data_IF_004779430420
#
_entry.id   IF_004779430420
#
_cell.length_a   1.000
_cell.length_b   1.000
_cell.length_c   1.000
_cell.angle_alpha   90.00
_cell.angle_beta   90.00
_cell.angle_gamma   90.00
#
_symmetry.space_group_name_H-M   'P 1'
#
loop_
_entity.id
_entity.type
_entity.pdbx_description
1 polymer ?
#
# COMPACT_ATOMS: atom_id res chain seq x y z
N UNK A 1 -17.85 31.39 29.89
CA UNK A 1 -17.90 31.13 27.97
C UNK A 1 -16.80 31.38 26.97
N UNK A 2 -15.91 31.98 27.22
CA UNK A 2 -14.85 32.77 26.37
C UNK A 2 -13.62 31.61 25.90
N UNK A 3 -13.31 30.77 27.08
CA UNK A 3 -12.18 29.60 26.84
C UNK A 3 -12.84 28.59 25.99
N UNK A 4 -13.72 27.87 25.60
CA UNK A 4 -14.36 27.14 24.97
C UNK A 4 -14.33 27.71 23.28
N UNK A 5 -14.06 28.88 23.29
CA UNK A 5 -14.21 29.76 21.28
C UNK A 5 -12.73 29.54 21.26
N UNK A 6 -11.64 29.49 21.79
CA UNK A 6 -9.96 29.15 21.76
C UNK A 6 -9.62 28.00 20.81
N UNK A 7 -10.45 27.15 21.64
CA UNK A 7 -10.35 25.69 21.01
C UNK A 7 -10.61 25.24 19.34
N UNK A 8 -11.76 25.80 19.06
CA UNK A 8 -12.46 25.80 18.06
C UNK A 8 -12.01 26.31 17.02
N UNK A 9 -10.71 27.29 17.44
CA UNK A 9 -10.41 28.48 15.79
C UNK A 9 -9.17 27.71 16.36
N UNK A 10 -8.43 26.73 17.01
CA UNK A 10 -6.97 26.04 16.91
C UNK A 10 -7.28 24.80 16.18
N UNK A 11 -8.34 24.15 15.86
CA UNK A 11 -9.29 23.02 14.77
C UNK A 11 -8.90 23.47 13.50
N UNK A 12 -9.48 24.64 13.39
CA UNK A 12 -9.65 25.76 12.32
C UNK A 12 -8.20 25.86 11.40
N UNK A 13 -7.45 26.12 12.17
CA UNK A 13 -5.81 26.88 11.92
C UNK A 13 -5.26 25.50 11.30
N UNK A 14 -5.43 24.21 11.16
CA UNK A 14 -5.34 22.82 11.09
C UNK A 14 -5.53 22.77 9.25
N UNK A 15 -6.02 23.77 8.90
CA UNK A 15 -6.50 23.65 7.20
C UNK A 15 -5.39 23.37 6.34
N UNK A 16 -4.14 23.01 5.92
CA UNK A 16 -3.21 22.36 5.31
C UNK A 16 -3.13 23.28 4.00
N UNK A 17 -2.46 24.19 3.70
CA UNK A 17 -2.80 24.52 2.27
C UNK A 17 -2.13 23.50 1.49
N UNK A 18 -3.12 23.04 0.66
CA UNK A 18 -2.69 21.74 -0.10
C UNK A 18 -2.45 22.97 -1.62
N UNK A 19 -0.92 22.62 -1.59
CA UNK A 19 0.09 23.40 -2.98
C UNK A 19 -0.49 22.08 -3.51
N UNK A 20 -0.74 22.33 -4.80
CA UNK A 20 -0.52 21.62 -5.95
C UNK A 20 0.92 21.56 -6.36
N UNK A 21 1.17 20.12 -5.76
CA UNK A 21 2.47 19.86 -6.40
C UNK A 21 2.65 19.11 -7.29
N UNK A 22 3.78 19.26 -8.40
CA UNK A 22 4.19 19.01 -9.77
C UNK A 22 4.07 17.63 -9.56
N UNK A 23 3.29 16.68 -10.91
CA UNK A 23 2.66 15.72 -10.72
C UNK A 23 4.52 14.64 -11.10
N UNK A 24 5.34 14.43 -9.90
CA UNK A 24 5.95 13.32 -10.39
C UNK A 24 6.19 11.82 -10.73
N UNK A 25 6.41 11.62 -11.58
CA UNK A 25 6.44 10.31 -11.74
C UNK A 25 7.23 9.24 -11.23
N UNK A 26 8.58 9.50 -10.21
CA UNK A 26 9.34 8.91 -9.50
C UNK A 26 8.95 7.61 -8.84
N UNK A 27 9.07 6.61 -9.07
CA UNK A 27 9.14 5.28 -8.50
C UNK A 27 7.36 5.49 -8.36
N UNK A 28 6.69 5.63 -9.48
CA UNK A 28 5.21 5.61 -9.89
C UNK A 28 4.64 4.22 -9.42
N UNK A 29 5.50 2.95 -9.60
CA UNK A 29 5.14 1.33 -9.56
C UNK A 29 4.65 1.13 -7.70
N UNK A 30 5.47 2.03 -7.07
CA UNK A 30 4.89 1.67 -5.80
C UNK A 30 3.60 2.08 -5.41
N UNK A 31 3.15 2.74 -6.14
CA UNK A 31 1.61 3.30 -6.11
C UNK A 31 0.03 2.32 -6.30
N UNK A 32 0.76 1.36 -7.73
CA UNK A 32 0.00 0.48 -8.05
C UNK A 32 -0.39 -0.69 -7.03
N UNK A 33 -0.21 -0.65 -5.62
CA UNK A 33 -0.40 -1.47 -4.43
C UNK A 33 -0.28 -2.57 -4.76
N UNK A 34 -0.35 -3.59 -3.55
CA UNK A 34 0.00 -4.81 -3.45
C UNK A 34 -0.94 -5.95 -2.65
N UNK A 35 -1.05 -7.28 -2.90
CA UNK A 35 -2.17 -7.83 -2.24
C UNK A 35 -3.66 -8.03 -2.54
N UNK A 36 -3.60 -8.64 -2.77
CA UNK A 36 -5.48 -9.15 -3.65
C UNK A 36 -6.12 -8.85 -2.75
N UNK A 37 -6.35 -8.73 -1.57
CA UNK A 37 -7.16 -8.15 -0.03
C UNK A 37 -7.16 -6.98 0.10
N UNK A 38 -6.45 -6.56 0.06
CA UNK A 38 -6.00 -5.10 0.29
C UNK A 38 -6.99 -4.15 -0.78
N UNK A 39 -6.30 -4.95 -2.07
CA UNK A 39 -6.92 -4.04 -3.20
C UNK A 39 -8.35 -4.25 -3.94
N UNK A 40 -8.67 -5.43 -2.96
CA UNK A 40 -10.55 -5.96 -3.10
C UNK A 40 -11.09 -5.02 -2.13
N UNK A 41 -9.95 -4.09 -1.14
CA UNK A 41 -10.74 -3.24 -0.07
C UNK A 41 -10.60 -1.83 -0.96
N UNK A 42 -10.65 -1.42 -1.95
CA UNK A 42 -10.30 -0.17 -2.29
C UNK A 42 -8.74 0.44 -1.75
N UNK A 43 -8.04 -0.45 -1.81
CA UNK A 43 -7.03 -0.09 -0.92
C UNK A 43 -6.64 0.90 0.49
N UNK A 44 -8.11 0.15 1.12
CA UNK A 44 -7.45 1.05 2.86
C UNK A 44 -7.46 0.21 3.45
N UNK A 45 -6.10 -0.09 3.83
CA UNK A 45 -5.83 -1.25 4.54
C UNK A 45 -4.20 -0.44 5.56
N UNK A 46 -4.19 1.11 5.86
CA UNK A 46 -3.12 1.71 6.32
C UNK A 46 -3.48 1.44 8.22
N UNK A 47 -5.05 1.06 8.42
CA UNK A 47 -5.16 0.66 9.75
C UNK A 47 -5.15 -0.67 10.20
N UNK A 48 -5.11 -1.51 8.81
CA UNK A 48 -5.67 -2.97 8.75
C UNK A 48 -4.06 -3.68 8.88
N UNK A 49 -3.88 -3.58 8.40
CA UNK A 49 -2.16 -4.20 7.65
C UNK A 49 -1.60 -5.36 8.69
N UNK A 50 -2.60 -6.30 8.94
CA UNK A 50 -2.32 -7.20 9.71
C UNK A 50 -2.01 -8.70 8.93
N UNK A 51 -1.20 -8.37 8.17
CA UNK A 51 -0.63 -9.83 7.37
C UNK A 51 0.52 -9.27 6.77
N UNK A 52 1.58 -10.47 5.92
CA UNK A 52 2.85 -10.28 5.59
C UNK A 52 2.90 -9.32 4.45
N UNK A 53 1.78 -8.32 4.07
CA UNK A 53 1.99 -7.21 3.57
C UNK A 53 1.96 -5.45 3.43
N UNK A 54 1.92 -5.93 5.11
CA UNK A 54 1.58 -4.84 5.80
C UNK A 54 3.75 -3.73 6.19
N UNK A 55 4.18 -4.39 5.48
CA UNK A 55 5.45 -4.09 4.99
C UNK A 55 5.46 -2.80 4.12
N UNK A 56 4.43 -3.01 3.23
CA UNK A 56 3.85 -2.04 2.22
C UNK A 56 2.58 -1.00 2.42
N UNK A 57 1.79 -1.29 3.21
CA UNK A 57 0.71 -0.89 3.23
C UNK A 57 0.86 0.39 4.87
N UNK A 58 1.22 -0.14 5.89
CA UNK A 58 2.21 0.18 7.46
C UNK A 58 3.14 -0.78 8.49
N UNK A 59 4.13 -0.03 8.13
CA UNK A 59 4.78 -1.55 8.49
C UNK A 59 4.45 -1.67 10.20
N UNK A 60 3.68 -0.93 10.79
CA UNK A 60 3.62 -0.95 12.29
C UNK A 60 2.47 -2.00 12.45
N UNK A 61 1.72 -1.87 11.49
CA UNK A 61 0.78 -3.11 11.32
C UNK A 61 1.26 -5.01 11.42
N UNK A 62 2.72 -4.97 11.10
CA UNK A 62 3.79 -6.07 11.39
C UNK A 62 3.83 -6.30 13.02
N UNK A 63 3.41 -5.45 13.92
CA UNK A 63 3.74 -5.84 15.50
C UNK A 63 2.62 -6.38 16.04
N UNK A 64 1.29 -6.77 15.02
CA UNK A 64 0.07 -7.35 15.44
C UNK A 64 0.52 -9.02 14.75
N UNK A 65 1.24 -9.37 13.84
CA UNK A 65 1.59 -10.80 13.43
C UNK A 65 2.01 -11.76 15.15
N UNK A 66 1.36 -12.65 14.55
CA UNK A 66 1.35 -13.80 15.47
C UNK A 66 2.00 -15.09 15.06
N UNK A 67 1.98 -14.96 14.03
CA UNK A 67 2.26 -16.31 13.25
C UNK A 67 3.84 -15.83 12.21
N UNK A 68 4.56 -17.09 11.64
CA UNK A 68 5.00 -16.55 10.19
C UNK A 68 4.52 -17.02 9.09
N UNK A 69 5.06 -15.43 8.22
CA UNK A 69 3.98 -15.77 6.89
C UNK A 69 4.68 -15.32 6.13
N UNK A 70 4.39 -16.36 4.72
CA UNK A 70 4.39 -16.14 3.13
C UNK A 70 3.60 -16.06 2.38
N UNK A 71 3.44 -14.53 1.95
CA UNK A 71 2.56 -13.95 0.57
C UNK A 71 3.41 -13.50 -0.77
N UNK A 72 2.89 -14.12 -1.55
CA UNK A 72 2.88 -13.61 -2.81
C UNK A 72 2.04 -13.34 -3.56
N UNK A 73 2.03 -12.22 -5.03
CA UNK A 73 1.16 -12.19 -5.92
C UNK A 73 1.73 -11.94 -7.29
N UNK A 74 0.72 -12.23 -8.31
CA UNK A 74 1.64 -11.68 -9.60
C UNK A 74 0.11 -11.15 -10.28
N UNK A 75 0.06 -10.03 -11.13
CA UNK A 75 -0.31 -9.38 -12.19
C UNK A 75 -0.24 -9.26 -13.01
N UNK A 76 -1.35 -9.38 -14.28
CA UNK A 76 -0.72 -8.55 -15.39
C UNK A 76 -2.13 -7.05 -15.59
N UNK A 77 -0.81 -6.49 -15.81
CA UNK A 77 -1.43 -5.10 -15.91
C UNK A 77 -2.04 -4.85 -17.01
N UNK A 78 -2.52 -3.70 -17.40
CA UNK A 78 -3.05 -3.02 -18.56
C UNK A 78 -3.23 -3.53 -19.73
N UNK A 79 -3.86 -4.81 -19.89
CA UNK A 79 -3.91 -5.34 -21.20
C UNK A 79 -2.41 -6.18 -21.27
N UNK A 80 -1.80 -6.39 -20.34
CA UNK A 80 -0.83 -7.81 -20.18
C UNK A 80 0.71 -6.72 -20.51
N UNK A 81 0.56 -5.31 -20.49
CA UNK A 81 1.44 -4.32 -20.98
C UNK A 81 2.86 -4.45 -19.51
N UNK A 82 1.95 -4.92 -18.73
CA UNK A 82 3.18 -4.92 -17.56
C UNK A 82 2.65 -6.23 -16.87
N UNK A 83 3.35 -6.15 -15.94
CA UNK A 83 3.85 -7.42 -14.86
C UNK A 83 4.15 -7.17 -13.60
N UNK A 84 3.40 -7.06 -12.59
CA UNK A 84 3.49 -7.32 -11.52
C UNK A 84 3.80 -8.00 -10.54
N UNK A 85 4.92 -8.50 -9.48
CA UNK A 85 4.86 -9.47 -8.81
C UNK A 85 5.37 -8.85 -7.29
N UNK A 86 4.71 -9.32 -6.14
CA UNK A 86 5.50 -9.74 -4.71
C UNK A 86 5.82 -10.42 -4.44
N UNK A 87 6.52 -10.60 -3.16
CA UNK A 87 7.28 -11.59 -2.44
C UNK A 87 7.16 -11.07 -0.98
N UNK A 88 7.09 -11.59 0.40
CA UNK A 88 7.13 -11.12 1.51
C UNK A 88 7.20 -12.18 2.82
N UNK A 89 8.12 -12.17 3.62
CA UNK A 89 7.86 -12.89 4.48
C UNK A 89 8.14 -12.55 5.54
N UNK A 90 7.21 -12.75 7.22
CA UNK A 90 7.42 -11.93 8.45
C UNK A 90 7.62 -13.28 9.06
N UNK A 91 8.77 -12.76 10.13
CA UNK A 91 8.81 -13.60 11.22
C UNK A 91 8.53 -12.97 12.53
N UNK A 92 7.21 -12.89 13.62
CA UNK A 92 7.43 -12.92 15.04
C UNK A 92 8.78 -13.69 15.47
N UNK A 93 9.15 -12.88 16.63
CA UNK A 93 10.33 -12.77 17.36
C UNK A 93 10.05 -12.73 18.59
N UNK A 94 10.39 -12.29 20.16
CA UNK A 94 10.48 -12.54 21.02
C UNK A 94 10.33 -10.79 21.35
N UNK A 95 9.92 -10.84 22.27
CA UNK A 95 9.25 -9.58 23.21
C UNK A 95 8.44 -8.94 22.56
N UNK A 96 7.20 -9.79 21.47
CA UNK A 96 6.43 -8.64 20.76
C UNK A 96 7.10 -8.07 19.46
N UNK A 97 7.94 -8.16 18.94
CA UNK A 97 8.89 -7.46 17.33
C UNK A 97 8.43 -8.41 16.58
N UNK A 98 8.59 -8.08 15.03
CA UNK A 98 8.20 -8.73 14.03
C UNK A 98 9.50 -8.18 13.31
N UNK A 99 10.08 -8.80 12.47
CA UNK A 99 10.83 -8.82 11.13
C UNK A 99 10.29 -9.26 10.17
N UNK A 100 10.19 -8.41 8.78
CA UNK A 100 9.96 -8.71 7.61
C UNK A 100 10.85 -8.68 6.70
N UNK A 101 11.01 -9.14 5.61
CA UNK A 101 11.41 -9.02 4.25
C UNK A 101 10.74 -9.28 3.03
N UNK A 102 10.49 -7.89 2.32
CA UNK A 102 9.52 -7.78 0.92
C UNK A 102 10.42 -7.62 -0.06
N UNK A 103 9.50 -8.12 -1.38
CA UNK A 103 10.42 -7.46 -2.74
C UNK A 103 9.06 -7.25 -3.63
N UNK A 104 9.18 -6.12 -4.13
CA UNK A 104 8.03 -5.56 -5.23
C UNK A 104 8.49 -5.28 -6.46
N UNK A 105 7.84 -5.96 -7.20
CA UNK A 105 8.86 -5.91 -8.62
C UNK A 105 7.79 -5.47 -9.87
N UNK A 106 7.96 -4.52 -10.87
CA UNK A 106 6.81 -4.20 -11.80
C UNK A 106 8.24 -4.18 -13.03
N UNK A 107 7.70 -5.31 -13.88
CA UNK A 107 8.35 -5.62 -15.27
C UNK A 107 7.78 -5.24 -16.66
N UNK A 108 8.12 -4.25 -17.68
CA UNK A 108 7.94 -4.25 -18.61
C UNK A 108 8.32 -4.74 -19.89
N UNK A 109 8.33 -5.92 -20.67
CA UNK A 109 9.03 -6.05 -21.37
C UNK A 109 8.79 -6.08 -22.92
N UNK A 110 9.46 -6.12 -24.32
CA UNK A 110 9.50 -6.03 -25.54
C UNK A 110 9.03 -4.33 -25.98
N UNK A 111 10.27 -3.37 -25.51
CA UNK A 111 9.59 -2.25 -25.44
C UNK A 111 10.55 -1.56 -26.80
N UNK A 112 9.88 -1.22 -27.89
CA UNK A 112 10.37 -0.87 -28.85
C UNK A 112 11.41 0.15 -29.11
N UNK A 113 12.28 0.18 -29.68
CA UNK A 113 13.28 1.22 -29.69
C UNK A 113 12.99 2.20 -30.78
N UNK A 114 13.01 3.31 -31.00
CA UNK A 114 13.25 4.68 -32.14
C UNK A 114 14.41 4.78 -32.98
N UNK A 115 14.59 5.15 -34.07
CA UNK A 115 15.82 5.71 -34.29
C UNK A 115 15.95 6.89 -34.00
N UNK A 116 16.74 7.79 -33.94
CA UNK A 116 16.48 9.00 -33.07
C UNK A 116 16.90 9.80 -34.70
N UNK A 117 17.20 9.29 -35.64
CA UNK A 117 16.98 10.47 -37.03
C UNK A 117 15.72 10.44 -38.03
N UNK A 118 14.87 9.35 -37.32
CA UNK A 118 13.16 9.21 -37.82
C UNK A 118 12.44 10.61 -37.18
N UNK A 119 13.04 11.71 -35.80
CA UNK A 119 12.02 12.22 -35.71
C UNK A 119 12.47 14.05 -36.16
N UNK A 120 13.51 14.24 -36.42
CA UNK A 120 14.01 15.46 -36.72
C UNK A 120 13.74 15.89 -37.99
N UNK A 121 13.18 14.92 -39.00
CA UNK A 121 12.42 15.72 -40.46
C UNK A 121 11.21 15.22 -40.48
N UNK A 122 10.74 14.72 -39.60
CA UNK A 122 8.87 14.69 -39.69
C UNK A 122 8.01 15.55 -39.00
N UNK A 123 6.70 16.06 -39.37
CA UNK A 123 5.96 16.44 -39.14
C UNK A 123 5.23 15.75 -38.38
N UNK A 124 4.14 16.50 -37.82
CA UNK A 124 3.30 15.49 -36.26
C UNK A 124 2.62 14.43 -37.41
N UNK A 125 2.00 15.07 -38.40
CA UNK A 125 0.43 14.50 -39.51
C UNK A 125 1.60 13.19 -39.89
N UNK A 126 3.11 13.03 -40.44
CA UNK A 126 3.43 11.68 -40.83
C UNK A 126 4.38 11.02 -39.76
N UNK A 127 4.25 11.28 -38.18
CA UNK A 127 4.45 10.70 -37.43
C UNK A 127 3.19 9.33 -36.50
N UNK A 128 1.97 10.35 -37.35
CA UNK A 128 0.75 9.30 -36.56
C UNK A 128 0.24 8.59 -37.39
N UNK A 129 0.88 8.50 -38.90
CA UNK A 129 0.80 7.73 -40.49
C UNK A 129 1.39 5.91 -39.84
N UNK A 130 0.10 5.11 -39.63
CA UNK A 130 0.44 3.77 -39.55
C UNK A 130 1.61 2.88 -40.09
N UNK A 131 1.65 3.58 -41.49
CA UNK A 131 2.53 2.90 -42.42
C UNK A 131 3.42 3.59 -41.93
N UNK A 132 3.92 4.15 -41.56
CA UNK A 132 5.31 5.26 -41.84
C UNK A 132 5.88 4.96 -40.16
N UNK A 133 4.93 4.49 -39.40
CA UNK A 133 5.20 3.89 -37.78
C UNK A 133 5.88 2.71 -37.52
N UNK A 134 5.41 1.52 -38.73
CA UNK A 134 6.27 0.17 -38.75
C UNK A 134 7.42 0.25 -39.48
N UNK A 135 7.60 1.15 -40.20
CA UNK A 135 8.85 1.41 -40.86
C UNK A 135 10.00 1.79 -40.24
N UNK A 136 9.91 2.73 -38.96
CA UNK A 136 10.55 3.35 -37.48
C UNK A 136 10.99 2.31 -36.27
N UNK A 137 10.32 1.20 -36.30
CA UNK A 137 10.55 0.53 -35.04
C UNK A 137 11.92 -0.64 -35.44
N UNK A 138 12.77 -0.54 -36.28
CA UNK A 138 13.13 -1.70 -36.61
C UNK A 138 14.93 -1.31 -35.75
N UNK A 139 15.04 -1.13 -34.53
CA UNK A 139 16.47 -0.85 -33.73
C UNK A 139 16.46 -2.18 -32.83
N UNK A 140 15.22 -3.09 -32.68
CA UNK A 140 14.64 -4.46 -31.53
C UNK A 140 14.18 -3.38 -30.54
N UNK A 141 14.66 -4.17 -29.86
CA UNK A 141 13.60 -4.38 -28.28
C UNK A 141 14.13 -4.03 -26.85
N UNK A 142 14.03 -3.55 -25.70
CA UNK A 142 14.77 -3.56 -25.01
C UNK A 142 13.32 -3.63 -23.43
N UNK A 143 14.35 -3.96 -22.47
CA UNK A 143 13.23 -3.99 -21.23
C UNK A 143 13.49 -3.26 -20.31
N UNK A 144 12.44 -3.25 -19.29
CA UNK A 144 12.22 -2.24 -18.22
C UNK A 144 12.07 -3.14 -17.10
N UNK A 145 12.40 -2.79 -16.15
CA UNK A 145 12.12 -2.99 -14.52
C UNK A 145 12.29 -2.15 -13.61
N UNK A 146 11.40 -2.03 -12.30
CA UNK A 146 11.49 -1.11 -11.11
C UNK A 146 11.41 -2.52 -9.95
N UNK A 147 12.23 -2.09 -8.88
CA UNK A 147 12.46 -3.17 -8.17
C UNK A 147 12.90 -2.73 -6.89
N UNK A 148 11.65 -2.63 -5.85
CA UNK A 148 11.74 -2.34 -4.67
C UNK A 148 11.88 -3.07 -3.38
N UNK A 149 13.03 -3.30 -2.59
CA UNK A 149 13.16 -4.37 -1.17
C UNK A 149 13.06 -3.24 0.03
N UNK A 150 12.29 -4.50 0.56
CA UNK A 150 12.14 -4.04 2.24
C UNK A 150 12.83 -4.79 2.93
N UNK A 151 13.17 -4.03 4.29
CA UNK A 151 13.70 -4.49 5.37
C UNK A 151 12.84 -4.12 6.52
N UNK A 152 11.98 -4.35 7.45
CA UNK A 152 10.63 -3.83 8.10
C UNK A 152 10.90 -4.58 9.41
N UNK A 153 11.19 -3.80 10.77
CA UNK A 153 11.23 -3.77 11.85
C UNK A 153 9.94 -3.35 13.02
N UNK A 154 9.13 -4.24 13.19
CA UNK A 154 8.14 -3.31 14.09
C UNK A 154 7.95 -3.88 15.67
N UNK A 155 7.24 -3.07 16.09
CA UNK A 155 7.20 -3.60 17.83
C UNK A 155 5.73 -2.96 18.45
N UNK A 156 5.02 -4.35 19.08
CA UNK A 156 4.10 -4.17 19.69
C UNK A 156 4.10 -4.09 21.62
N UNK A 157 3.45 -2.77 21.67
CA UNK A 157 3.13 -2.06 22.66
C UNK A 157 1.82 -2.51 23.08
N UNK A 158 1.38 -2.83 24.75
CA UNK A 158 -0.22 -3.23 25.13
C UNK A 158 -0.02 -1.83 26.55
N UNK A 159 -0.52 -0.81 26.31
CA UNK A 159 -1.20 0.23 27.19
C UNK A 159 -2.44 0.06 27.56
N UNK A 160 -2.09 0.22 29.20
CA UNK A 160 -3.62 0.73 30.39
C UNK A 160 -3.55 2.00 30.73
N UNK A 161 -4.55 2.23 29.71
CA UNK A 161 -4.66 4.01 29.96
C UNK A 161 -5.51 4.20 31.09
N UNK A 162 -5.27 4.84 32.45
CA UNK A 162 -5.77 5.17 33.37
C UNK A 162 -6.38 6.75 33.45
N UNK A 163 -7.66 6.61 33.38
CA UNK A 163 -8.23 7.95 33.42
C UNK A 163 -8.69 8.53 35.03
N UNK A 164 -8.26 8.38 35.98
CA UNK A 164 -8.60 8.40 37.04
C UNK A 164 -9.58 7.77 37.66
N UNK A 165 -10.58 6.69 36.51
CA UNK A 165 -11.74 6.10 37.31
C UNK A 165 -11.09 5.25 38.22
N UNK A 166 -12.07 4.91 38.98
CA UNK A 166 -11.71 4.12 40.36
C UNK A 166 -11.89 2.24 39.70
N UNK A 167 -11.81 1.88 38.91
CA UNK A 167 -12.24 0.50 38.68
C UNK A 167 -11.62 -0.41 36.69
N UNK A 168 -11.55 1.28 36.14
CA UNK A 168 -11.71 1.06 34.68
C UNK A 168 -10.42 1.59 33.94
N UNK A 169 -9.25 0.83 32.98
CA UNK A 169 -8.52 1.23 32.52
C UNK A 169 -9.01 0.78 31.29
N UNK A 170 -8.67 1.67 30.39
CA UNK A 170 -8.65 1.68 28.60
C UNK A 170 -7.33 0.91 28.02
N UNK A 171 -7.44 -0.52 27.70
CA UNK A 171 -6.71 -1.08 27.06
C UNK A 171 -6.32 -0.69 25.79
N UNK A 172 -4.96 0.12 25.32
CA UNK A 172 -4.85 0.58 24.00
C UNK A 172 -3.67 -0.69 23.77
N UNK A 173 -3.72 -1.15 22.63
CA UNK A 173 -2.64 -1.74 21.79
C UNK A 173 -2.00 -0.63 21.34
N UNK A 174 -1.03 -1.26 20.86
CA UNK A 174 -0.17 0.05 20.27
C UNK A 174 1.24 -0.81 19.42
N UNK A 175 1.21 -0.21 17.73
CA UNK A 175 2.14 -0.71 16.92
C UNK A 175 2.98 0.07 16.36
N UNK A 176 4.42 0.00 16.64
CA UNK A 176 5.35 1.08 15.88
C UNK A 176 5.66 0.35 14.77
N UNK A 177 6.52 0.82 13.65
CA UNK A 177 6.58 0.23 12.61
C UNK A 177 7.73 0.80 11.54
N UNK A 178 9.68 0.48 11.16
CA UNK A 178 10.35 0.98 10.41
C UNK A 178 10.27 0.12 9.12
N UNK A 179 10.49 0.57 8.48
CA UNK A 179 10.76 0.30 7.11
C UNK A 179 12.22 0.88 6.51
N UNK A 180 13.44 0.20 6.25
CA UNK A 180 14.50 0.31 5.20
C UNK A 180 13.81 -0.29 3.31
N UNK A 181 13.74 0.73 2.96
CA UNK A 181 13.84 0.60 1.25
C UNK A 181 14.80 0.58 0.44
N UNK A 182 15.06 -0.43 -0.33
CA UNK A 182 16.22 -0.15 -1.47
C UNK A 182 15.38 0.12 -2.63
N UNK A 183 15.79 1.12 -3.36
CA UNK A 183 14.85 0.95 -4.89
C UNK A 183 16.02 0.68 -5.95
N UNK A 184 15.58 0.05 -6.51
CA UNK A 184 16.61 -0.12 -8.35
C UNK A 184 15.20 -0.16 -9.22
N UNK A 185 15.82 0.98 -10.42
CA UNK A 185 15.09 0.93 -11.90
C UNK A 185 16.27 0.37 -12.71
N UNK A 186 15.88 0.19 -13.83
CA UNK A 186 16.48 -0.10 -15.34
C UNK A 186 15.26 0.38 -16.49
N UNK A 187 16.13 1.11 -16.98
CA UNK A 187 15.61 1.29 -18.61
C UNK A 187 16.17 1.14 -19.56
N UNK A 188 17.03 0.46 -20.32
CA UNK A 188 17.84 0.20 -21.33
C UNK A 188 18.49 -0.05 -20.70
N UNK A 189 20.16 0.43 -21.00
CA UNK A 189 20.81 0.50 -20.94
C UNK A 189 21.48 1.27 -19.33
N UNK A 190 20.58 2.17 -19.14
CA UNK A 190 20.74 3.16 -17.97
C UNK A 190 20.06 2.36 -16.52
N UNK A 191 20.79 2.57 -15.27
CA UNK A 191 20.18 1.98 -14.23
C UNK A 191 20.05 3.00 -12.88
N UNK A 192 19.25 3.00 -12.20
CA UNK A 192 19.39 3.63 -11.02
C UNK A 192 18.99 3.08 -9.62
N UNK A 193 19.37 3.45 -8.32
CA UNK A 193 19.35 3.57 -7.38
C UNK A 193 19.11 4.21 -6.57
N UNK A 194 18.31 4.07 -5.33
CA UNK A 194 18.04 4.93 -4.28
C UNK A 194 17.70 4.24 -3.09
N UNK A 195 17.72 4.89 -1.85
CA UNK A 195 17.34 4.33 -0.26
C UNK A 195 16.03 5.20 0.14
N UNK A 196 15.45 4.69 0.76
CA UNK A 196 14.17 5.53 1.32
C UNK A 196 13.82 4.65 2.59
N UNK A 197 13.19 5.36 3.45
CA UNK A 197 12.90 5.36 4.71
C UNK A 197 11.61 5.60 5.11
N UNK A 198 10.40 4.57 5.56
CA UNK A 198 9.10 4.49 6.20
C UNK A 198 9.09 4.63 7.44
N UNK A 199 8.23 5.05 8.25
CA UNK A 199 7.38 5.27 9.49
C UNK A 199 6.33 4.88 9.88
N UNK A 200 6.26 3.74 10.41
CA UNK A 200 4.45 3.16 10.77
C UNK A 200 4.32 3.77 12.06
N UNK A 201 2.83 3.82 12.16
CA UNK A 201 2.02 3.90 13.61
C UNK A 201 0.72 3.55 13.61
N UNK A 202 0.42 2.59 14.66
CA UNK A 202 -1.23 2.06 14.88
C UNK A 202 -1.07 1.88 16.09
N UNK A 203 -2.55 2.47 16.66
CA UNK A 203 -3.68 1.94 17.67
C UNK A 203 -4.60 1.55 17.49
N UNK A 204 -4.21 0.36 18.11
CA UNK A 204 -5.68 -0.58 18.45
C UNK A 204 -6.54 -0.28 19.62
N UNK A 205 -7.79 -0.02 19.62
CA UNK A 205 -8.85 -0.21 20.84
C UNK A 205 -9.30 -1.25 20.55
N UNK A 206 -9.45 -2.47 21.26
CA UNK A 206 -10.54 -3.35 21.25
C UNK A 206 -11.48 -2.84 22.78
N UNK A 207 -12.87 -2.87 21.80
CA UNK A 207 -13.98 -1.63 22.43
C UNK A 207 -14.59 -3.23 23.00
N UNK A 208 -14.55 -4.57 22.89
CA UNK A 208 -14.93 -5.52 23.44
C UNK A 208 -14.36 -5.42 25.13
N UNK A 209 -13.32 -5.37 25.62
CA UNK A 209 -12.63 -4.84 26.23
C UNK A 209 -12.82 -3.67 27.18
N UNK A 210 -12.71 -2.58 26.41
CA UNK A 210 -13.61 -1.36 26.89
C UNK A 210 -14.61 -1.37 27.27
N UNK A 211 -16.02 -1.82 27.15
CA UNK A 211 -17.37 -1.96 27.43
C UNK A 211 -17.55 -3.36 28.40
N UNK A 212 -16.63 -4.10 28.05
CA UNK A 212 -16.86 -5.73 28.61
C UNK A 212 -17.81 -5.97 28.48
N UNK A 213 -18.03 -6.06 26.93
CA UNK A 213 -19.17 -6.30 26.13
C UNK A 213 -18.71 -6.98 24.82
N UNK A 214 -18.84 -8.49 24.51
CA UNK A 214 -18.49 -9.12 23.44
C UNK A 214 -19.04 -9.09 21.86
N UNK A 215 -19.59 -8.30 22.32
CA UNK A 215 -20.75 -7.70 20.77
C UNK A 215 -19.41 -6.60 20.12
N UNK A 216 -19.27 -5.81 20.96
CA UNK A 216 -17.98 -5.20 20.19
C UNK A 216 -16.59 -5.70 19.56
N UNK A 217 -16.21 -4.39 18.23
CA UNK A 217 -14.88 -5.52 18.07
C UNK A 217 -14.07 -4.07 18.01
N UNK A 218 -13.04 -4.43 17.13
CA UNK A 218 -11.72 -3.15 17.14
C UNK A 218 -11.92 -2.31 16.44
N UNK A 219 -11.75 -0.77 16.83
CA UNK A 219 -11.53 0.07 16.82
C UNK A 219 -9.81 0.47 16.42
N UNK A 220 -9.57 0.82 14.91
CA UNK A 220 -7.69 1.16 14.84
C UNK A 220 -7.63 2.31 13.70
N UNK A 221 -6.86 3.31 14.54
CA UNK A 221 -6.24 4.42 14.08
C UNK A 221 -5.20 4.12 13.02
N UNK A 222 -4.35 4.17 12.08
CA UNK A 222 -3.23 4.14 11.73
C UNK A 222 -2.35 5.02 10.90
N UNK A 223 -1.45 5.35 11.26
CA UNK A 223 -0.21 6.46 10.66
C UNK A 223 0.89 5.96 9.81
N UNK A 224 0.81 5.75 8.68
CA UNK A 224 1.84 5.73 7.66
C UNK A 224 3.13 6.65 7.08
N UNK A 225 3.89 7.30 7.51
CA UNK A 225 4.94 8.06 6.93
C UNK A 225 5.99 7.37 6.32
N UNK A 226 5.92 7.70 4.64
CA UNK A 226 6.51 7.11 3.58
C UNK A 226 7.88 8.54 3.18
N UNK A 227 8.74 7.55 2.90
CA UNK A 227 10.09 8.61 2.26
C UNK A 227 10.47 9.73 2.92
N UNK A 228 10.21 9.07 4.92
CA UNK A 228 10.85 10.57 5.31
C UNK A 228 12.01 11.05 5.30
N UNK A 229 12.62 10.37 4.90
CA UNK A 229 14.74 10.72 4.80
C UNK A 229 15.04 11.28 3.00
N UNK A 230 13.84 11.69 2.22
CA UNK A 230 14.24 12.25 1.35
C UNK A 230 14.50 11.34 0.37
N UNK A 231 13.75 10.51 -0.40
CA UNK A 231 13.95 9.55 -0.96
C UNK A 231 14.64 10.02 -2.21
N UNK A 232 15.77 9.65 -3.01
CA UNK A 232 16.00 10.06 -4.50
C UNK A 232 16.48 8.51 -5.34
N UNK A 233 16.26 8.11 -6.36
CA UNK A 233 16.88 7.41 -7.36
C UNK A 233 18.10 8.43 -8.20
N UNK A 234 19.15 7.83 -7.99
CA UNK A 234 20.23 8.60 -8.89
C UNK A 234 20.46 7.19 -10.23
N UNK A 235 20.37 8.09 -11.22
CA UNK A 235 20.51 7.32 -12.05
C UNK A 235 22.37 7.49 -12.81
N UNK A 236 22.67 6.31 -13.31
CA UNK A 236 24.08 6.14 -13.88
C UNK A 236 24.20 6.85 -15.21
N UNK A 237 24.09 8.30 -15.40
CA UNK A 237 23.62 8.94 -16.79
C UNK A 237 25.38 9.55 -16.31
N UNK A 238 25.57 10.66 -17.29
CA UNK A 238 26.77 11.54 -17.32
C UNK A 238 26.58 12.23 -15.86
N UNK A 239 25.34 12.84 -16.12
CA UNK A 239 24.83 13.61 -15.57
C UNK A 239 24.58 13.63 -14.29
N UNK A 240 24.53 12.20 -13.62
CA UNK A 240 23.89 11.56 -12.25
C UNK A 240 22.28 12.07 -12.45
N UNK A 241 21.33 12.03 -12.90
CA UNK A 241 20.92 12.62 -12.97
C UNK A 241 19.44 12.03 -11.62
N UNK A 242 19.01 12.96 -10.80
CA UNK A 242 18.55 12.33 -10.03
C UNK A 242 16.90 12.62 -9.66
N UNK A 243 16.20 12.03 -9.66
CA UNK A 243 14.61 11.74 -9.71
C UNK A 243 14.24 11.28 -8.03
N UNK A 244 13.46 12.51 -7.53
CA UNK A 244 13.15 13.02 -6.11
C UNK A 244 11.79 12.12 -6.08
N UNK A 245 11.84 11.58 -4.71
CA UNK A 245 10.53 10.82 -4.34
C UNK A 245 10.11 11.81 -3.14
N UNK A 246 8.74 12.13 -3.13
CA UNK A 246 8.28 13.10 -2.23
C UNK A 246 8.04 12.76 -1.41
N UNK A 247 7.86 12.80 0.33
CA UNK A 247 7.03 12.23 1.28
C UNK A 247 5.65 12.21 1.01
N UNK A 248 5.43 11.29 1.48
CA UNK A 248 3.93 11.17 1.77
C UNK A 248 3.27 10.49 3.15
N UNK A 249 2.17 11.18 3.33
CA UNK A 249 1.41 10.80 4.62
C UNK A 249 0.37 10.10 4.37
N UNK A 250 -0.08 8.99 5.02
CA UNK A 250 -0.95 7.81 4.72
C UNK A 250 -1.94 7.82 5.78
N UNK A 251 -3.25 7.97 5.95
CA UNK A 251 -4.22 8.13 7.28
C UNK A 251 -4.82 7.18 7.36
N UNK A 252 -5.12 6.20 8.11
CA UNK A 252 -6.25 5.33 8.11
C UNK A 252 -7.13 4.63 9.23
N UNK A 253 -8.78 4.68 8.79
CA UNK A 253 -8.83 4.69 10.47
C UNK A 253 -10.30 3.40 9.85
N UNK A 254 -9.96 1.50 10.58
CA UNK A 254 -10.72 0.88 10.38
C UNK A 254 -11.46 0.29 12.06
N UNK A 255 -12.54 -0.28 11.10
CA UNK A 255 -13.65 -1.06 12.56
C UNK A 255 -13.80 -2.58 12.00
N UNK A 256 -13.71 -3.71 12.82
CA UNK A 256 -13.73 -4.96 12.93
C UNK A 256 -14.25 -5.68 13.62
N UNK A 257 -15.71 -5.63 13.10
CA UNK A 257 -16.66 -6.00 13.93
C UNK A 257 -17.25 -8.11 14.07
N UNK A 258 -16.82 -8.49 15.26
CA UNK A 258 -17.12 -9.99 14.82
C UNK A 258 -18.53 -10.35 15.26
N UNK A 259 -19.09 -11.23 13.93
CA UNK A 259 -20.78 -11.86 14.18
C UNK A 259 -20.64 -13.11 14.88
N UNK A 260 -20.58 -13.27 16.07
CA UNK A 260 -20.32 -14.70 16.99
C UNK A 260 -21.67 -15.49 16.82
N UNK A 261 -22.67 -14.69 15.83
CA UNK A 261 -24.09 -15.44 15.73
C UNK A 261 -23.92 -16.56 14.40
N UNK A 262 -23.02 -16.07 13.51
CA UNK A 262 -22.48 -16.93 12.39
C UNK A 262 -21.09 -17.05 12.12
N UNK A 263 -20.23 -16.97 13.25
CA UNK A 263 -18.68 -17.12 13.02
C UNK A 263 -18.02 -16.45 12.05
N UNK A 264 -18.58 -15.51 11.97
CA UNK A 264 -18.31 -14.48 10.90
C UNK A 264 -17.66 -12.90 11.68
N UNK A 265 -17.33 -12.13 10.17
CA UNK A 265 -16.35 -11.13 10.63
C UNK A 265 -17.11 -10.10 9.55
N UNK A 266 -17.35 -8.73 9.96
CA UNK A 266 -17.32 -8.04 9.05
C UNK A 266 -16.43 -6.23 9.03
N UNK A 267 -15.11 -5.99 8.75
CA UNK A 267 -14.83 -5.48 8.30
C UNK A 267 -14.87 -4.23 7.60
N UNK A 268 -14.64 -2.78 8.32
CA UNK A 268 -14.92 -1.73 7.16
C UNK A 268 -13.34 -0.77 7.63
N UNK A 269 -12.75 -0.16 6.25
CA UNK A 269 -11.30 0.36 6.68
C UNK A 269 -11.99 1.57 5.37
N UNK A 270 -11.30 2.97 5.74
CA UNK A 270 -11.30 4.26 5.25
C UNK A 270 -9.65 5.07 5.21
N UNK A 271 -8.73 5.19 4.07
CA UNK A 271 -7.57 5.77 4.65
C UNK A 271 -7.93 7.72 3.32
N UNK A 272 -6.80 7.83 3.60
CA UNK A 272 -6.47 9.36 2.91
C UNK A 272 -5.26 8.95 2.81
N UNK A 273 -4.79 9.26 1.45
CA UNK A 273 -3.24 9.61 0.68
C UNK A 273 -3.44 11.14 0.78
N UNK A 274 -2.39 11.43 1.05
CA UNK A 274 -2.27 13.10 0.80
C UNK A 274 -1.18 13.31 -0.22
N UNK A 275 -0.73 12.37 -1.04
CA UNK A 275 0.47 12.77 -2.33
C UNK A 275 -0.59 13.64 -3.57
N UNK A 276 -1.54 12.39 -3.73
CA UNK A 276 -2.85 13.08 -4.77
C UNK A 276 -3.55 13.90 -4.19
N UNK A 277 -3.94 14.99 -3.81
CA UNK A 277 -5.00 15.61 -3.82
C UNK A 277 -6.15 15.10 -2.66
N UNK A 278 -5.20 14.16 -2.02
CA UNK A 278 -6.54 14.06 -0.84
C UNK A 278 -6.82 12.80 -1.26
N UNK A 279 -6.23 11.56 -2.54
CA UNK A 279 -6.86 10.17 -2.10
C UNK A 279 -7.30 9.60 -1.51
N UNK A 280 -9.03 8.98 -1.36
CA UNK A 280 -9.26 8.55 -0.42
C UNK A 280 -9.61 7.08 -1.12
N UNK A 281 -9.58 6.26 0.01
CA UNK A 281 -10.12 4.79 -0.37
C UNK A 281 -10.63 4.69 0.59
N UNK A 282 -11.88 3.91 0.35
CA UNK A 282 -13.27 3.22 1.42
C UNK A 282 -12.91 1.30 0.72
N UNK A 283 -13.44 1.03 1.85
CA UNK A 283 -13.10 -1.16 1.80
C UNK A 283 -14.03 -1.41 2.74
N UNK A 284 -14.78 -2.63 2.32
CA UNK A 284 -15.50 -3.64 3.38
C UNK A 284 -15.40 -4.98 3.36
N UNK A 285 -15.22 -5.24 4.19
CA UNK A 285 -14.87 -6.98 4.25
C UNK A 285 -15.69 -7.85 4.55
N UNK A 286 -16.61 -9.19 4.13
CA UNK A 286 -17.20 -9.58 5.34
C UNK A 286 -16.25 -11.37 4.70
N UNK A 287 -16.15 -12.08 5.74
CA UNK A 287 -15.33 -12.75 5.88
C UNK A 287 -16.38 -13.84 6.83
N UNK A 288 -17.03 -14.74 6.31
CA UNK A 288 -17.99 -15.50 6.61
C UNK A 288 -17.08 -17.29 6.96
N UNK A 289 -17.29 -17.41 8.10
CA UNK A 289 -16.71 -18.66 9.01
C UNK A 289 -15.56 -18.82 9.00
N UNK A 290 -14.69 -17.69 8.60
CA UNK A 290 -13.28 -17.61 8.69
C UNK A 290 -12.96 -18.04 7.22
N UNK A 291 -13.13 -18.72 6.77
CA UNK A 291 -13.12 -19.37 5.20
C UNK A 291 -13.43 -18.79 3.81
N UNK A 292 -14.33 -17.98 3.82
CA UNK A 292 -14.81 -17.41 2.47
C UNK A 292 -14.94 -15.68 2.93
N UNK A 293 -13.91 -15.24 2.17
CA UNK A 293 -13.99 -13.35 2.47
C UNK A 293 -14.80 -13.20 0.66
N UNK A 294 -15.80 -11.88 0.57
CA UNK A 294 -16.35 -10.91 0.08
C UNK A 294 -15.82 -9.55 0.47
N UNK A 295 -15.35 -8.96 -0.93
CA UNK A 295 -14.89 -7.74 -0.69
C UNK A 295 -15.51 -6.68 -1.37
N UNK A 296 -15.19 -5.28 -1.54
CA UNK A 296 -16.29 -4.01 -2.49
C UNK A 296 -15.26 -3.09 -1.65
N UNK A 297 -14.80 -2.29 -2.88
CA UNK A 297 -13.66 -0.82 -2.31
C UNK A 297 -14.28 0.19 -2.92
N UNK A 298 -13.60 1.22 -2.63
CA UNK A 298 -13.47 2.15 -4.08
C UNK A 298 -11.99 2.94 -3.71
N UNK A 299 -10.94 2.97 -4.78
CA UNK A 299 -9.95 3.46 -4.71
C UNK A 299 -9.41 4.78 -5.78
N UNK A 300 -9.57 5.48 -4.63
CA UNK A 300 -9.35 7.09 -5.82
C UNK A 300 -10.56 7.38 -6.65
N UNK A 301 -11.89 7.08 -6.47
CA UNK A 301 -12.49 7.13 -7.35
C UNK A 301 -13.02 5.70 -8.16
N UNK A 302 -12.61 5.35 -8.03
CA UNK A 302 -12.29 3.60 -8.92
C UNK A 302 -13.08 2.52 -7.73
N UNK A 303 -13.73 1.82 -8.57
CA UNK A 303 -14.48 0.36 -7.84
C UNK A 303 -13.14 -0.56 -8.13
N UNK A 304 -13.35 -1.34 -6.85
CA UNK A 304 -13.04 -2.44 -6.93
C UNK A 304 -13.77 -3.62 -5.99
N UNK A 305 -13.35 -4.94 -6.25
CA UNK A 305 -14.19 -5.92 -5.69
C UNK A 305 -12.92 -7.10 -5.57
N UNK A 306 -13.17 -7.86 -4.45
CA UNK A 306 -12.56 -8.97 -4.46
C UNK A 306 -13.10 -10.15 -3.38
N UNK A 307 -12.32 -11.29 -3.45
CA UNK A 307 -12.76 -12.59 -3.19
C UNK A 307 -11.82 -13.17 -2.43
N UNK A 308 -11.69 -13.98 -1.37
CA UNK A 308 -11.17 -15.03 -0.62
C UNK A 308 -11.47 -16.26 -0.37
N UNK A 309 -10.66 -17.14 -0.49
CA UNK A 309 -11.09 -18.40 0.00
C UNK A 309 -9.57 -18.59 1.23
N UNK A 310 -10.06 -19.37 2.41
CA UNK A 310 -8.94 -19.52 3.35
C UNK A 310 -9.21 -20.84 3.90
N UNK A 311 -8.16 -21.74 3.58
CA UNK A 311 -8.24 -23.04 4.03
C UNK A 311 -7.00 -23.32 4.48
N UNK A 312 -7.60 -24.19 5.83
CA UNK A 312 -5.63 -24.48 6.51
C UNK A 312 -4.94 -23.58 6.87
N UNK A 313 -3.86 -23.24 6.95
CA UNK A 313 -3.09 -22.23 6.42
C UNK A 313 -2.87 -21.53 4.91
N UNK A 314 -3.56 -21.90 4.60
CA UNK A 314 -3.55 -21.00 2.66
C UNK A 314 -4.59 -19.57 3.06
N UNK A 315 -4.31 -18.45 2.29
CA UNK A 315 -5.29 -17.76 2.01
C UNK A 315 -5.62 -17.62 0.33
N UNK A 316 -6.16 -17.68 -0.30
CA UNK A 316 -6.19 -17.38 -1.60
C UNK A 316 -6.90 -16.53 -1.60
N UNK A 317 -6.34 -15.12 -2.38
CA UNK A 317 -7.67 -13.99 -2.22
C UNK A 317 -7.08 -13.96 -4.04
N UNK A 318 -8.52 -13.34 -4.91
CA UNK A 318 -8.41 -12.11 -5.70
C UNK A 318 -8.97 -11.08 -5.69
N UNK A 319 -8.42 -10.47 -6.76
CA UNK A 319 -9.18 -9.10 -6.69
C UNK A 319 -9.12 -8.63 -8.32
N UNK A 320 -10.42 -7.39 -8.59
CA UNK A 320 -10.50 -7.05 -9.55
C UNK A 320 -10.44 -5.28 -9.31
N UNK A 321 -9.96 -4.75 -10.13
CA UNK A 321 -9.92 -3.50 -10.19
C UNK A 321 -10.07 -2.35 -11.63
N UNK A 322 -11.27 -1.49 -11.54
CA UNK A 322 -11.13 -0.94 -12.94
C UNK A 322 -10.14 0.43 -12.93
N UNK A 323 -9.22 0.48 -14.18
CA UNK A 323 -8.53 1.66 -14.42
C UNK A 323 -8.89 1.54 -16.29
N UNK A 324 -8.81 3.05 -16.19
CA UNK A 324 -8.98 3.81 -17.88
C UNK A 324 -7.79 3.43 -18.77
N UNK A 325 -6.85 2.73 -18.01
CA UNK A 325 -5.86 1.94 -19.38
C UNK A 325 -5.93 0.20 -19.74
N UNK A 326 -7.50 -0.05 -18.54
CA UNK A 326 -7.01 -1.72 -18.73
C UNK A 326 -7.75 -2.00 -17.69
N UNK A 327 -8.55 -3.19 -17.70
CA UNK A 327 -9.06 -3.35 -15.64
C UNK A 327 -7.84 -4.33 -15.53
N UNK A 328 -7.62 -4.68 -13.97
CA UNK A 328 -6.89 -5.27 -13.88
C UNK A 328 -7.10 -6.31 -12.75
N UNK A 329 -6.63 -7.71 -13.16
CA UNK A 329 -6.75 -9.05 -12.14
C UNK A 329 -5.39 -9.13 -11.43
N UNK A 330 -5.78 -9.38 -10.14
CA UNK A 330 -5.00 -9.63 -9.27
C UNK A 330 -4.73 -10.67 -8.31
N UNK A 331 -3.78 -11.81 -8.21
CA UNK A 331 -4.00 -13.21 -7.57
C UNK A 331 -3.14 -13.30 -6.41
N UNK A 332 -3.07 -13.18 -4.87
CA UNK A 332 -2.32 -13.60 -4.52
C UNK A 332 -2.64 -14.61 -3.33
N UNK A 333 -1.57 -15.13 -2.63
CA UNK A 333 -1.60 -16.66 -2.23
C UNK A 333 -0.47 -15.57 -0.61
N UNK A 334 -0.64 -16.22 0.51
CA UNK A 334 -0.34 -16.00 1.63
C UNK A 334 -0.63 -17.54 2.30
N UNK A 335 0.48 -18.34 2.87
CA UNK A 335 0.54 -19.24 3.51
C UNK A 335 1.09 -18.67 5.32
N UNK A 336 1.08 -19.23 6.35
CA UNK A 336 0.55 -19.24 7.82
C UNK A 336 1.20 -20.25 8.60
N UNK A 337 2.38 -20.19 9.28
CA UNK A 337 3.18 -21.09 9.84
C UNK A 337 2.53 -21.36 11.18
#
# INVERSE_FOLDING_TARGET
MKKRFVYIILIYSFVVTLHAQDTRYSASYLELGIGARALGMGSAYVALSDDATGFYWNPAGMAFQSRIEVAAMHANLFNDLERQNYLSFAVPIFGGATVSVGAIGLFIDDIGRRNSGSLDSTTYSQRIDDDNIQLKWNNGYFNSYEIAAFFTFAKYFRWDMDLGWQYFKIPIDIGVGLNFKYLTQKLDDKSGSGLGIDLGFIIRMPLNEVFQESFYGDLTFGINLQDIAGTSITWDTDSKHKDRIDYNIKYGISYVQPLSFMDSQFTLAYDIDTKYRGATHLGGEFLFKSMLAVRIGISAGRFTTGAGIYFWKFKFDYAYQGHDLGNTHRISLLFGF
#
